data_IF_153386116190
#
_entry.id   IF_153386116190
#
_cell.length_a   1.000
_cell.length_b   1.000
_cell.length_c   1.000
_cell.angle_alpha   90.00
_cell.angle_beta   90.00
_cell.angle_gamma   90.00
#
_symmetry.space_group_name_H-M   'P 1'
#
loop_
_entity.id
_entity.type
_entity.pdbx_description
1 polymer ?
#
# COMPACT_ATOMS: atom_id res chain seq x y z
N UNK A 1 -17.53 -23.75 13.81
CA UNK A 1 -17.17 -23.06 12.95
C UNK A 1 -15.92 -22.02 13.01
N UNK A 2 -14.54 -22.35 12.57
CA UNK A 2 -13.91 -21.44 13.41
C UNK A 2 -13.70 -20.10 12.38
N UNK A 3 -13.35 -18.94 13.56
CA UNK A 3 -13.61 -17.44 13.25
C UNK A 3 -12.59 -17.57 11.79
N UNK A 4 -12.81 -17.06 11.38
CA UNK A 4 -11.66 -16.35 10.02
C UNK A 4 -10.53 -15.28 10.26
N UNK A 5 -9.24 -15.95 10.20
CA UNK A 5 -8.65 -14.95 10.99
C UNK A 5 -8.29 -14.11 9.83
N UNK A 6 -8.48 -12.40 10.26
CA UNK A 6 -8.11 -11.35 9.33
C UNK A 6 -6.25 -10.84 9.24
N UNK A 7 -5.95 -10.34 8.16
CA UNK A 7 -4.45 -10.49 8.54
C UNK A 7 -4.27 -9.15 7.23
N UNK A 8 -3.38 -8.63 7.83
CA UNK A 8 -2.81 -7.99 6.61
C UNK A 8 -1.22 -7.72 6.83
N UNK A 9 -0.90 -7.20 6.18
CA UNK A 9 0.27 -7.23 5.54
C UNK A 9 1.37 -6.44 7.13
N UNK A 10 0.89 -5.34 7.62
CA UNK A 10 1.37 -4.85 9.11
C UNK A 10 1.00 -5.63 10.20
N UNK A 11 0.00 -6.61 10.23
CA UNK A 11 -0.17 -7.73 11.48
C UNK A 11 0.76 -8.68 11.12
N UNK A 12 1.21 -9.13 10.00
CA UNK A 12 2.27 -10.16 9.75
C UNK A 12 4.08 -9.40 10.00
N UNK A 13 4.28 -8.28 9.38
CA UNK A 13 5.34 -7.86 9.81
C UNK A 13 5.41 -7.38 11.12
N UNK A 14 4.26 -7.38 12.19
CA UNK A 14 4.17 -7.47 13.83
C UNK A 14 4.01 -8.32 14.16
N UNK A 15 3.82 -9.56 13.59
CA UNK A 15 4.18 -11.10 14.41
C UNK A 15 5.62 -11.53 14.22
N UNK A 16 6.21 -11.19 12.87
CA UNK A 16 7.74 -11.39 12.40
C UNK A 16 8.71 -10.75 13.58
N UNK A 17 8.46 -9.29 13.81
CA UNK A 17 8.92 -8.35 14.46
C UNK A 17 9.02 -8.82 16.38
N UNK A 18 7.80 -8.77 16.67
CA UNK A 18 7.43 -9.03 18.16
C UNK A 18 6.59 -10.29 18.02
N UNK A 19 6.07 -11.60 18.30
CA UNK A 19 4.95 -11.83 18.18
C UNK A 19 4.24 -11.87 19.18
N UNK A 20 4.93 -11.99 20.43
CA UNK A 20 4.21 -11.26 21.60
C UNK A 20 3.49 -9.56 21.60
N UNK A 21 3.89 -8.37 21.21
CA UNK A 21 3.34 -7.91 20.68
C UNK A 21 2.10 -7.87 19.86
N UNK A 22 2.25 -8.31 18.84
CA UNK A 22 1.09 -9.00 17.83
C UNK A 22 0.43 -9.35 18.58
N UNK A 23 0.00 -10.68 19.56
CA UNK A 23 -1.26 -11.03 20.76
C UNK A 23 -1.19 -10.25 21.35
N UNK A 24 -0.75 -9.21 21.97
CA UNK A 24 -1.17 -8.20 22.98
C UNK A 24 -1.98 -7.06 22.19
N UNK A 25 -1.66 -6.74 20.48
CA UNK A 25 -2.64 -5.80 20.29
C UNK A 25 -3.51 -6.35 19.18
N UNK A 26 -3.80 -7.90 19.15
CA UNK A 26 -4.83 -8.38 18.31
C UNK A 26 -5.85 -8.95 19.45
N UNK A 27 -5.29 -9.91 20.71
CA UNK A 27 -6.24 -10.25 21.51
C UNK A 27 -6.85 -9.48 22.74
N UNK A 28 -5.89 -9.01 22.96
CA UNK A 28 -5.95 -7.70 24.13
C UNK A 28 -6.50 -6.41 23.86
N UNK A 29 -6.07 -5.96 22.60
CA UNK A 29 -6.18 -4.52 22.05
C UNK A 29 -5.08 -3.49 22.97
N UNK A 30 -4.30 -4.11 23.04
CA UNK A 30 -3.26 -3.19 23.47
C UNK A 30 -2.25 -2.77 22.59
N UNK A 31 -1.91 -1.93 22.60
CA UNK A 31 -1.61 -0.92 21.53
C UNK A 31 -0.44 -0.25 21.71
N UNK A 32 0.94 -0.16 21.42
CA UNK A 32 2.11 0.75 21.60
C UNK A 32 1.67 2.10 20.98
N UNK A 33 2.22 3.21 21.84
CA UNK A 33 1.76 4.72 21.26
C UNK A 33 2.31 4.98 20.11
N UNK A 34 1.52 5.35 19.04
CA UNK A 34 1.63 6.19 17.99
C UNK A 34 2.21 7.08 17.59
N UNK A 35 2.84 7.74 16.84
CA UNK A 35 2.76 9.25 16.97
C UNK A 35 1.92 9.36 15.42
N UNK A 36 1.27 10.11 14.90
CA UNK A 36 0.97 10.38 13.74
C UNK A 36 1.58 11.21 12.45
N UNK A 37 1.67 9.94 11.75
CA UNK A 37 2.50 11.29 10.53
C UNK A 37 1.96 11.74 9.65
N UNK A 38 1.37 13.26 10.06
CA UNK A 38 0.39 13.61 9.03
C UNK A 38 1.02 14.22 8.01
N UNK A 39 2.45 14.40 7.84
CA UNK A 39 2.92 14.75 6.51
C UNK A 39 2.90 13.88 5.39
N UNK A 40 3.51 12.72 5.76
CA UNK A 40 2.91 11.44 5.00
C UNK A 40 1.32 11.47 4.52
N UNK A 41 0.74 11.35 5.10
CA UNK A 41 -1.17 11.58 5.30
C UNK A 41 -1.14 12.63 4.16
N UNK A 42 -0.82 14.18 4.52
CA UNK A 42 -0.90 14.71 3.50
C UNK A 42 -0.59 14.44 2.05
N UNK A 43 0.84 14.20 1.84
CA UNK A 43 1.29 13.78 0.54
C UNK A 43 1.29 12.65 0.17
N UNK A 44 0.58 11.73 0.53
CA UNK A 44 -0.21 10.47 -0.01
C UNK A 44 -2.10 11.02 -0.72
N UNK A 45 -2.56 11.67 0.14
CA UNK A 45 -3.07 12.71 -0.54
C UNK A 45 -3.27 13.10 -1.81
N UNK A 46 -2.38 14.14 -1.89
CA UNK A 46 -1.84 14.95 -3.12
C UNK A 46 -1.38 13.88 -4.04
N UNK A 47 -0.70 13.00 -4.31
CA UNK A 47 -0.30 12.22 -4.74
C UNK A 47 -1.75 11.47 -5.50
N UNK A 48 -2.82 11.38 -4.63
CA UNK A 48 -4.20 10.10 -5.18
C UNK A 48 -4.63 11.55 -6.08
N UNK A 49 -4.52 12.58 -5.54
CA UNK A 49 -5.42 14.08 -6.59
C UNK A 49 -4.81 13.51 -7.43
N UNK A 50 -3.43 13.99 -7.36
CA UNK A 50 -2.80 14.39 -9.05
C UNK A 50 -3.19 13.22 -9.98
N UNK A 51 -2.63 11.99 -9.56
CA UNK A 51 -3.16 10.62 -10.16
C UNK A 51 -4.59 10.43 -10.67
N UNK A 52 -5.72 10.67 -9.56
CA UNK A 52 -7.14 10.93 -10.37
C UNK A 52 -7.37 12.04 -11.12
N UNK A 53 -6.52 13.07 -11.18
CA UNK A 53 -6.63 14.00 -12.81
C UNK A 53 -6.11 13.56 -13.93
N UNK A 54 -4.84 12.52 -13.71
CA UNK A 54 -4.12 11.89 -14.92
C UNK A 54 -5.24 10.73 -15.22
N UNK A 55 -6.06 9.98 -14.29
CA UNK A 55 -7.06 9.16 -14.65
C UNK A 55 -8.45 9.25 -15.51
N UNK A 56 -8.33 10.64 -15.16
CA UNK A 56 -10.11 11.13 -15.58
C UNK A 56 -9.54 11.75 -17.53
N UNK A 57 -8.11 11.76 -17.17
CA UNK A 57 -7.48 12.34 -18.73
C UNK A 57 -7.12 11.41 -19.65
N UNK A 58 -7.03 10.36 -18.85
CA UNK A 58 -6.58 9.31 -19.51
C UNK A 58 -4.98 9.43 -20.24
N UNK A 59 -3.83 10.21 -19.63
CA UNK A 59 -2.99 10.60 -20.23
C UNK A 59 -1.71 10.02 -18.87
N UNK A 60 -0.57 9.58 -19.59
CA UNK A 60 0.68 9.23 -18.56
C UNK A 60 1.15 10.59 -17.32
N UNK A 61 1.37 9.89 -16.57
CA UNK A 61 1.90 11.17 -15.51
C UNK A 61 3.22 11.09 -15.48
N UNK A 62 3.52 12.53 -15.38
CA UNK A 62 4.96 13.16 -15.44
C UNK A 62 6.23 12.48 -15.18
N UNK A 63 5.84 12.09 -14.25
CA UNK A 63 7.00 11.04 -13.25
C UNK A 63 7.01 9.68 -14.32
N UNK A 64 6.22 9.11 -14.95
CA UNK A 64 6.46 7.89 -15.83
C UNK A 64 6.93 8.13 -16.99
N UNK A 65 6.90 9.65 -17.53
CA UNK A 65 7.81 9.97 -18.64
C UNK A 65 9.12 10.05 -18.25
N UNK A 66 9.16 11.13 -17.49
CA UNK A 66 10.30 11.17 -17.18
C UNK A 66 11.29 9.65 -17.03
N UNK A 67 10.65 8.92 -16.40
CA UNK A 67 11.52 7.56 -15.91
C UNK A 67 11.36 6.59 -17.21
N UNK A 68 10.75 6.99 -18.51
CA UNK A 68 10.31 5.74 -19.40
C UNK A 68 9.50 4.86 -19.61
N UNK A 69 8.45 4.79 -18.57
CA UNK A 69 7.37 4.13 -18.16
C UNK A 69 5.90 4.32 -18.93
N UNK A 70 5.64 3.61 -20.05
CA UNK A 70 4.40 3.92 -20.35
C UNK A 70 3.65 3.24 -20.19
N UNK A 71 2.63 3.98 -18.98
CA UNK A 71 1.40 3.82 -18.19
C UNK A 71 0.89 4.32 -18.26
N UNK A 72 -0.83 4.98 -17.86
CA UNK A 72 -1.59 5.67 -17.75
C UNK A 72 -2.66 5.00 -16.42
N UNK A 73 -3.23 5.79 -15.73
CA UNK A 73 -3.64 5.68 -14.30
C UNK A 73 -5.08 4.81 -14.91
N UNK A 74 -5.22 3.43 -14.23
CA UNK A 74 -6.15 2.48 -14.59
C UNK A 74 -6.89 2.77 -13.88
N UNK A 75 -8.47 2.81 -14.47
CA UNK A 75 -10.11 2.66 -14.53
C UNK A 75 -10.50 1.76 -14.49
N UNK A 76 -10.91 1.52 -13.23
CA UNK A 76 -11.71 0.94 -12.54
C UNK A 76 -12.68 0.96 -11.11
N UNK A 77 -14.25 0.07 -11.23
CA UNK A 77 -14.91 0.94 -10.46
C UNK A 77 -14.72 0.42 -8.95
N UNK A 78 -13.90 -0.46 -8.76
CA UNK A 78 -13.65 -0.75 -7.14
C UNK A 78 -12.55 0.11 -6.91
N UNK A 79 -11.89 0.85 -7.56
CA UNK A 79 -10.31 1.14 -7.60
C UNK A 79 -10.54 2.13 -5.86
N UNK A 80 -11.35 3.01 -5.77
CA UNK A 80 -11.94 3.75 -4.27
C UNK A 80 -11.95 2.78 -3.36
N UNK A 81 -12.30 1.59 -3.53
CA UNK A 81 -12.28 0.68 -2.49
C UNK A 81 -10.90 -0.30 -2.23
N UNK A 82 -10.63 -0.59 -3.30
CA UNK A 82 -8.77 -1.61 -3.14
C UNK A 82 -7.81 0.10 -2.38
N UNK A 83 -8.05 1.66 -2.75
CA UNK A 83 -7.22 2.53 -2.21
C UNK A 83 -7.63 2.54 -0.25
N UNK A 84 -8.81 1.79 -0.29
CA UNK A 84 -9.44 1.89 1.02
C UNK A 84 -8.56 1.23 2.58
N UNK A 85 -8.55 1.46 3.16
CA UNK A 85 -7.14 0.71 4.25
C UNK A 85 -8.30 -0.02 5.26
N UNK A 86 -9.93 0.21 4.71
CA UNK A 86 -10.53 -0.83 5.78
C UNK A 86 -11.08 -1.89 4.68
N UNK A 87 -11.24 -1.68 3.57
CA UNK A 87 -11.38 -2.78 2.78
C UNK A 87 -9.99 -3.30 2.00
N UNK A 88 -9.75 -2.34 1.12
CA UNK A 88 -8.64 -2.78 0.51
C UNK A 88 -8.82 -4.23 -0.70
N UNK A 89 -8.19 -4.63 -0.96
CA UNK A 89 -8.18 -5.64 -1.89
C UNK A 89 -7.75 -7.12 -0.76
N UNK A 90 -8.56 -7.77 -1.22
CA UNK A 90 -8.76 -9.20 -0.23
C UNK A 90 -8.37 -10.74 -0.83
N UNK A 91 -8.03 -11.13 0.11
CA UNK A 91 -7.84 -12.65 -0.64
C UNK A 91 -8.48 -13.78 0.43
N UNK A 92 -8.76 -14.44 0.52
CA UNK A 92 -9.68 -15.45 1.29
C UNK A 92 -9.05 -16.96 1.32
N UNK A 93 -8.62 -17.41 2.00
CA UNK A 93 -8.45 -19.25 1.96
C UNK A 93 -9.11 -19.99 2.85
N UNK A 94 -9.90 -20.35 2.24
CA UNK A 94 -10.75 -21.90 3.02
C UNK A 94 -9.99 -22.63 3.51
N UNK A 95 -9.12 -23.35 2.81
CA UNK A 95 -7.85 -24.19 3.18
C UNK A 95 -7.37 -23.71 4.53
N UNK A 96 -6.89 -22.62 4.48
CA UNK A 96 -6.25 -22.02 6.19
C UNK A 96 -6.90 -21.27 7.21
N UNK A 97 -8.09 -21.23 6.60
CA UNK A 97 -9.36 -20.14 7.32
C UNK A 97 -8.79 -18.68 7.94
N UNK A 98 -7.97 -18.32 6.76
CA UNK A 98 -7.83 -16.75 6.51
C UNK A 98 -8.42 -15.81 5.71
N UNK A 99 -8.79 -14.78 5.77
CA UNK A 99 -8.59 -13.37 5.13
C UNK A 99 -7.35 -12.47 5.23
N UNK A 100 -7.05 -12.72 4.45
CA UNK A 100 -5.34 -11.77 3.98
C UNK A 100 -5.70 -10.31 3.29
N UNK A 101 -5.08 -9.34 3.15
CA UNK A 101 -6.02 -7.73 2.47
C UNK A 101 -5.09 -6.80 3.32
N UNK A 102 -4.59 -5.75 1.84
CA UNK A 102 -4.32 -4.70 2.14
C UNK A 102 -4.78 -3.43 1.13
N UNK A 103 -4.57 -2.22 1.27
CA UNK A 103 -4.70 -1.31 0.39
C UNK A 103 -3.71 -0.91 -0.54
N UNK A 104 -3.87 -0.45 -1.76
CA UNK A 104 -2.94 -0.24 -2.57
C UNK A 104 -2.84 1.66 -2.98
N UNK A 105 -1.94 2.09 -2.82
CA UNK A 105 -2.07 3.77 -3.25
C UNK A 105 -2.41 3.49 -4.42
N UNK A 106 -1.83 3.07 -5.42
CA UNK A 106 -3.11 3.54 -7.04
C UNK A 106 -2.40 1.85 -7.57
N UNK A 107 -3.23 2.16 -9.19
CA UNK A 107 -2.84 1.12 -9.95
C UNK A 107 -2.84 1.84 -11.36
N UNK A 108 -1.56 1.40 -11.97
CA UNK A 108 -1.73 2.17 -13.51
C UNK A 108 -1.61 0.82 -14.68
N UNK A 109 -1.76 0.86 -15.59
CA UNK A 109 -1.92 0.02 -16.58
C UNK A 109 -1.14 0.43 -17.76
N UNK A 110 0.40 -0.93 -18.32
CA UNK A 110 0.73 -0.26 -19.41
C UNK A 110 -0.16 -0.31 -20.74
N UNK A 111 0.54 0.07 -21.59
CA UNK A 111 -0.42 -0.56 -23.29
C UNK A 111 -0.24 -1.97 -23.57
N UNK A 112 0.12 -2.87 -23.08
CA UNK A 112 -0.01 -3.96 -23.34
C UNK A 112 -1.16 -5.09 -22.54
N UNK A 113 -1.70 -3.88 -21.77
CA UNK A 113 -2.94 -4.48 -20.64
C UNK A 113 -2.09 -5.08 -19.05
N UNK A 114 -0.81 -5.18 -18.97
CA UNK A 114 -0.39 -5.17 -17.19
C UNK A 114 -0.46 -4.41 -16.48
N UNK A 115 -0.80 -4.47 -15.29
CA UNK A 115 -0.81 -3.93 -14.09
C UNK A 115 0.07 -3.38 -12.95
N UNK A 116 0.65 -2.17 -13.00
CA UNK A 116 1.67 -1.81 -11.86
C UNK A 116 0.80 -1.42 -10.70
N UNK A 117 1.21 -2.11 -9.50
CA UNK A 117 0.88 -1.34 -8.32
C UNK A 117 2.22 -0.40 -7.60
N UNK A 118 1.27 0.32 -7.59
CA UNK A 118 2.01 2.29 -7.01
C UNK A 118 1.90 1.86 -5.55
N UNK A 119 2.98 2.10 -5.44
CA UNK A 119 2.91 2.18 -3.14
C UNK A 119 3.89 3.65 -3.38
N UNK A 120 3.17 4.70 -2.87
CA UNK A 120 3.94 5.85 -2.52
C UNK A 120 4.55 5.77 -1.08
N UNK A 121 5.84 6.46 -0.88
CA UNK A 121 6.49 6.72 0.06
C UNK A 121 7.09 8.13 0.03
N UNK A 122 7.24 9.17 1.66
CA UNK A 122 7.18 10.14 1.51
C UNK A 122 8.57 10.58 2.19
N UNK A 123 9.59 11.23 2.46
CA UNK A 123 10.32 11.05 2.92
C UNK A 123 11.04 12.75 3.49
N UNK A 124 11.27 13.13 4.81
CA UNK A 124 12.06 14.20 4.90
C UNK A 124 13.34 14.63 4.93
N UNK A 125 14.14 13.33 4.04
CA UNK A 125 14.81 13.73 3.99
C UNK A 125 15.79 14.41 3.02
N UNK A 126 16.71 15.47 2.96
CA UNK A 126 17.61 16.26 1.95
C UNK A 126 17.97 15.42 0.93
N UNK A 127 18.82 14.08 1.16
CA UNK A 127 19.76 13.48 0.45
C UNK A 127 19.30 11.61 0.53
N UNK A 128 18.15 11.38 -0.63
CA UNK A 128 17.70 10.25 -1.11
C UNK A 128 18.05 9.34 -1.97
N UNK A 129 18.82 8.62 -1.04
CA UNK A 129 19.44 7.41 -2.04
C UNK A 129 18.56 5.91 -2.17
N UNK A 130 18.02 5.83 -3.46
CA UNK A 130 17.24 4.60 -3.51
C UNK A 130 17.90 3.27 -3.27
N UNK A 131 19.36 3.28 -3.37
CA UNK A 131 19.83 1.92 -2.53
C UNK A 131 19.80 1.60 -1.40
N UNK A 132 20.31 2.77 -0.40
CA UNK A 132 20.56 2.37 0.79
C UNK A 132 18.72 2.51 1.55
N UNK A 133 17.94 3.14 1.13
CA UNK A 133 16.52 3.21 1.46
C UNK A 133 15.56 2.19 1.13
N UNK A 134 16.15 1.36 0.14
CA UNK A 134 15.11 0.51 -0.28
C UNK A 134 16.15 -1.48 -0.11
N UNK A 135 17.47 -1.46 0.29
CA UNK A 135 17.93 -2.05 1.34
C UNK A 135 17.39 -1.99 2.82
N UNK A 136 17.98 -0.88 3.54
CA UNK A 136 17.21 -0.44 5.12
C UNK A 136 16.18 -0.81 5.42
N UNK A 137 15.04 -0.52 4.41
CA UNK A 137 13.30 -0.52 4.93
C UNK A 137 12.96 -1.68 4.09
N UNK A 138 14.01 -2.90 3.38
CA UNK A 138 12.94 -3.55 3.07
C UNK A 138 12.20 -4.03 2.01
N UNK A 139 11.91 -2.65 1.25
CA UNK A 139 10.70 -2.51 0.70
C UNK A 139 10.67 -3.43 -0.69
N UNK A 140 11.66 -4.19 -0.82
CA UNK A 140 11.96 -5.37 -1.95
C UNK A 140 10.95 -6.57 -1.45
N UNK A 141 10.99 -6.58 0.16
CA UNK A 141 10.37 -7.74 0.63
C UNK A 141 8.45 -7.25 0.51
N UNK A 142 8.36 -6.36 0.13
CA UNK A 142 7.15 -6.20 0.72
C UNK A 142 6.00 -6.65 -0.52
#
# INVERSE_FOLDING_TARGET
MSEIIKLSRSTVEKYLSCPRCCVLDKKYQIKPPSLPFTLNIAVDNLCKNEFDHYRRIQEPHPLFIEHGIDAVPFKHKNLERWRSNFQGIRYKSIEHNYDFGGAVDDIWQKKNGDLIIIDVKATSRNNFDWSETFNKYEYAKA
#
